data_IF_281461819459
#
_entry.id   IF_281461819459
#
_cell.length_a   1.000
_cell.length_b   1.000
_cell.length_c   1.000
_cell.angle_alpha   90.00
_cell.angle_beta   90.00
_cell.angle_gamma   90.00
#
_symmetry.space_group_name_H-M   'P 1'
#
loop_
_entity.id
_entity.type
_entity.pdbx_description
1 polymer ?
#
# COMPACT_ATOMS: atom_id res chain seq x y z
N UNK A 1 6.49 9.93 -29.74
CA UNK A 1 6.77 11.15 -28.18
C UNK A 1 7.27 10.71 -26.93
N UNK A 2 8.25 10.21 -26.70
CA UNK A 2 9.05 9.76 -25.48
C UNK A 2 9.71 10.96 -24.79
N UNK A 3 8.46 11.47 -23.93
CA UNK A 3 8.78 13.09 -23.05
C UNK A 3 9.07 12.06 -21.86
N UNK A 4 10.36 12.09 -21.60
CA UNK A 4 10.58 11.62 -20.47
C UNK A 4 10.65 12.79 -19.18
N UNK A 5 9.37 12.44 -18.60
CA UNK A 5 8.30 12.89 -17.67
C UNK A 5 9.33 12.45 -16.00
N UNK A 6 10.29 13.53 -15.81
CA UNK A 6 10.74 13.35 -14.25
C UNK A 6 9.63 12.85 -13.80
N UNK A 7 10.65 11.46 -13.16
CA UNK A 7 9.64 10.65 -12.13
C UNK A 7 8.98 11.55 -11.00
N UNK A 8 7.60 11.87 -11.05
CA UNK A 8 7.14 12.97 -9.43
C UNK A 8 7.88 12.27 -8.59
N UNK A 9 8.20 13.40 -7.43
CA UNK A 9 8.46 13.11 -6.77
C UNK A 9 7.89 11.94 -5.86
N UNK A 10 8.49 10.57 -5.51
CA UNK A 10 7.53 9.63 -5.05
C UNK A 10 6.67 10.04 -3.88
N UNK A 11 5.57 9.51 -3.25
CA UNK A 11 4.19 10.09 -2.94
C UNK A 11 4.95 8.85 -1.92
N UNK A 12 4.90 9.41 -0.61
CA UNK A 12 4.87 7.89 0.18
C UNK A 12 3.16 8.58 1.93
N UNK A 13 2.89 7.86 1.77
CA UNK A 13 1.60 7.91 3.00
C UNK A 13 1.39 6.17 4.14
N UNK A 14 0.81 6.95 5.18
CA UNK A 14 0.35 5.96 5.76
C UNK A 14 -1.05 6.12 6.82
N UNK A 15 -1.57 4.97 6.85
CA UNK A 15 -3.22 4.84 7.21
C UNK A 15 -3.22 4.04 8.03
N UNK A 16 -3.79 4.33 9.22
CA UNK A 16 -4.38 3.46 10.51
C UNK A 16 -5.35 3.45 10.30
N UNK A 17 -5.71 1.46 10.39
CA UNK A 17 -6.80 0.70 10.17
C UNK A 17 -7.54 1.11 11.25
N UNK A 18 -9.28 1.16 11.22
CA UNK A 18 -9.86 1.84 12.39
C UNK A 18 -9.70 0.23 13.00
N UNK A 19 -10.42 -0.36 12.22
CA UNK A 19 -11.15 -1.98 12.53
C UNK A 19 -9.68 -2.58 13.21
N UNK A 20 -8.85 -3.41 12.80
CA UNK A 20 -7.85 -3.94 12.92
C UNK A 20 -6.75 -3.34 13.65
N UNK A 21 -6.43 -1.61 13.87
CA UNK A 21 -5.50 -1.42 14.36
C UNK A 21 -3.95 -1.55 13.59
N UNK A 22 -4.08 -1.87 12.54
CA UNK A 22 -3.02 -1.91 11.56
C UNK A 22 -2.28 -0.81 10.49
N UNK A 23 -1.58 -0.64 11.11
CA UNK A 23 -0.95 0.43 9.97
C UNK A 23 -0.75 0.18 8.58
N UNK A 24 -0.99 0.66 7.79
CA UNK A 24 -0.94 0.32 5.99
C UNK A 24 -0.17 1.67 5.64
N UNK A 25 1.13 1.21 4.70
CA UNK A 25 2.15 2.62 4.28
C UNK A 25 2.20 1.67 3.15
N UNK A 26 1.60 2.85 1.68
CA UNK A 26 1.59 2.66 0.72
C UNK A 26 2.72 4.41 -0.01
N UNK A 27 3.31 3.80 -0.98
CA UNK A 27 4.10 4.57 -1.76
C UNK A 27 3.84 4.40 -3.28
N UNK A 28 4.37 5.12 -4.49
CA UNK A 28 4.83 5.44 -5.37
C UNK A 28 4.71 6.53 -6.55
N UNK A 29 4.92 6.46 -7.93
CA UNK A 29 5.13 7.43 -8.48
C UNK A 29 3.79 8.11 -9.26
N UNK A 30 2.68 8.86 -9.32
CA UNK A 30 1.55 9.20 -9.21
C UNK A 30 1.66 8.88 -11.20
N UNK A 31 0.76 8.20 -11.60
CA UNK A 31 0.39 8.12 -13.12
C UNK A 31 1.64 6.95 -13.68
N UNK A 32 2.11 6.38 -12.57
CA UNK A 32 2.91 4.97 -12.76
C UNK A 32 2.49 4.05 -12.13
N UNK A 33 2.54 2.67 -12.68
CA UNK A 33 2.28 1.41 -12.00
C UNK A 33 3.18 0.86 -10.88
N UNK A 34 4.16 1.59 -10.12
CA UNK A 34 4.76 1.64 -9.36
C UNK A 34 4.61 1.31 -8.27
N UNK A 35 3.23 1.36 -7.69
CA UNK A 35 2.69 1.46 -6.59
C UNK A 35 3.25 0.37 -6.00
N UNK A 36 3.43 0.80 -4.11
CA UNK A 36 3.64 -0.77 -3.44
C UNK A 36 2.72 -0.35 -2.27
N UNK A 37 1.67 -1.23 -1.55
CA UNK A 37 1.16 -1.03 -0.23
C UNK A 37 1.33 -2.20 0.80
N UNK A 38 2.07 -1.68 2.09
CA UNK A 38 2.02 -2.98 3.11
C UNK A 38 1.98 -2.87 4.48
N UNK A 39 2.12 -3.70 5.39
CA UNK A 39 1.67 -3.14 6.83
C UNK A 39 2.70 -2.82 7.11
N UNK A 40 2.89 -2.00 8.19
CA UNK A 40 3.70 -1.13 9.15
C UNK A 40 3.51 -2.61 10.19
N UNK A 41 4.92 -2.90 10.16
CA UNK A 41 4.94 -4.10 11.47
C UNK A 41 6.59 -3.13 12.08
N UNK A 42 6.41 -3.13 13.10
CA UNK A 42 7.50 -2.15 14.05
C UNK A 42 8.44 -3.45 14.56
N UNK A 43 8.39 -4.71 14.59
CA UNK A 43 8.98 -5.10 15.24
C UNK A 43 9.26 -6.68 14.38
N UNK A 44 8.62 -6.99 12.91
CA UNK A 44 9.15 -7.90 12.14
C UNK A 44 9.75 -7.43 10.84
N UNK A 45 10.90 -8.42 10.43
CA UNK A 45 12.18 -7.84 9.78
C UNK A 45 11.69 -8.31 7.90
N UNK A 46 10.38 -8.52 7.87
CA UNK A 46 9.67 -8.65 6.85
C UNK A 46 8.00 -7.92 6.78
N UNK A 47 8.41 -6.95 5.67
CA UNK A 47 6.59 -6.67 5.20
C UNK A 47 6.06 -7.56 4.54
N UNK A 48 4.78 -6.78 5.20
CA UNK A 48 3.68 -8.14 5.03
C UNK A 48 3.46 -6.87 3.12
N UNK A 49 3.47 -7.41 2.27
CA UNK A 49 3.02 -6.94 1.17
C UNK A 49 1.68 -7.40 0.98
N UNK A 50 0.79 -6.11 0.87
CA UNK A 50 -0.55 -6.17 0.32
C UNK A 50 -0.81 -5.84 -1.45
N UNK A 51 -0.11 -5.16 -1.85
CA UNK A 51 0.21 -5.29 -3.22
C UNK A 51 1.41 -4.32 -3.51
N UNK A 52 2.20 -4.86 -4.70
CA UNK A 52 3.30 -4.85 -5.53
C UNK A 52 2.77 -4.28 -6.91
N UNK A 53 3.81 -3.83 -7.63
CA UNK A 53 4.03 -3.00 -9.21
C UNK A 53 2.24 -2.91 -8.99
N UNK A 54 1.86 -1.96 -8.66
CA UNK A 54 -0.04 -1.87 -8.95
C UNK A 54 -0.18 0.07 -9.47
N UNK A 55 -1.29 0.26 -9.98
CA UNK A 55 -1.64 1.99 -10.40
C UNK A 55 -1.81 2.21 -8.90
N UNK A 56 -1.74 3.42 -8.73
CA UNK A 56 -2.74 3.86 -7.78
C UNK A 56 -3.83 4.26 -6.66
N UNK A 57 -4.55 4.01 -8.12
CA UNK A 57 -6.20 4.01 -7.59
C UNK A 57 -6.47 2.51 -7.15
N UNK A 58 -5.59 1.26 -7.40
CA UNK A 58 -5.59 0.19 -7.04
C UNK A 58 -5.15 0.04 -5.56
N UNK A 59 -4.10 0.80 -5.14
CA UNK A 59 -3.60 1.00 -3.49
C UNK A 59 -4.60 1.76 -2.97
N UNK A 60 -5.25 2.75 -3.43
CA UNK A 60 -6.00 3.22 -2.50
C UNK A 60 -7.47 2.62 -2.46
N UNK A 61 -8.07 2.18 -3.37
CA UNK A 61 -9.16 1.40 -3.15
C UNK A 61 -8.76 0.22 -2.04
N UNK A 62 -7.82 -0.59 -2.35
CA UNK A 62 -7.13 -1.30 -1.27
C UNK A 62 -7.11 -0.96 0.46
N UNK A 63 -6.42 0.14 0.44
CA UNK A 63 -6.31 0.40 1.68
C UNK A 63 -7.53 1.26 2.03
N UNK A 64 -8.84 1.51 1.24
CA UNK A 64 -9.71 1.94 1.82
C UNK A 64 -10.84 0.42 2.14
N UNK A 65 -10.45 -0.44 1.80
CA UNK A 65 -11.06 -1.73 1.74
C UNK A 65 -10.61 -2.54 3.42
N UNK A 66 -9.35 -2.03 3.87
CA UNK A 66 -8.49 -2.58 4.54
C UNK A 66 -8.91 -1.95 5.92
N UNK A 67 -9.85 -1.11 5.81
CA UNK A 67 -10.67 -0.22 6.76
C UNK A 67 -11.51 -0.61 7.47
N UNK A 68 -11.95 -1.90 6.80
CA UNK A 68 -13.48 -2.72 6.97
C UNK A 68 -12.99 -4.12 7.54
N UNK A 69 -11.83 -4.36 7.25
CA UNK A 69 -11.68 -5.73 7.81
C UNK A 69 -10.74 -5.81 9.29
N UNK A 70 -11.16 -7.00 9.47
CA UNK A 70 -10.30 -7.37 10.82
C UNK A 70 -8.95 -7.70 10.65
N UNK A 71 -8.14 -7.63 11.64
CA UNK A 71 -6.33 -8.05 11.67
C UNK A 71 -5.96 -8.89 10.90
N UNK A 72 -6.52 -10.23 11.18
CA UNK A 72 -6.29 -11.79 10.05
C UNK A 72 -7.23 -11.55 8.99
N UNK A 73 -7.94 -10.86 8.50
CA UNK A 73 -8.15 -10.75 7.09
C UNK A 73 -7.23 -9.85 6.49
N UNK A 74 -7.17 -8.84 6.86
CA UNK A 74 -5.73 -8.00 6.16
C UNK A 74 -4.63 -8.52 6.00
N UNK A 75 -3.81 -9.19 7.62
CA UNK A 75 -2.84 -10.45 7.34
C UNK A 75 -2.66 -11.69 6.29
N UNK A 76 -4.25 -12.11 6.11
CA UNK A 76 -4.49 -12.64 4.72
C UNK A 76 -4.28 -12.35 3.88
N UNK A 77 -4.87 -11.59 3.49
CA UNK A 77 -4.48 -10.66 2.06
C UNK A 77 -3.15 -10.15 1.80
N UNK A 78 -2.50 -9.92 2.74
CA UNK A 78 -0.97 -9.99 2.32
C UNK A 78 0.15 -10.97 2.00
N UNK A 79 -0.82 -12.14 2.50
CA UNK A 79 -0.33 -13.81 2.59
C UNK A 79 -0.31 -14.27 1.31
N UNK A 80 -0.93 -14.05 0.14
CA UNK A 80 -1.48 -14.17 -0.78
C UNK A 80 -2.73 -15.51 -0.51
#
# INVERSE_FOLDING_TARGET
>A
MDGSRKPLAKVESRRRMRLSGLTVVYRGTPDLDDWVAYIASGTQSRKMILADHTSERKVKKLVAHCQTLSRKEVEKLAKG
#
